data_IF_204525224817
#
_entry.id   IF_204525224817
#
_cell.length_a   1.000
_cell.length_b   1.000
_cell.length_c   1.000
_cell.angle_alpha   90.00
_cell.angle_beta   90.00
_cell.angle_gamma   90.00
#
_symmetry.space_group_name_H-M   'P 1'
#
loop_
_entity.id
_entity.type
_entity.pdbx_description
1 polymer ?
#
# COMPACT_ATOMS: atom_id res chain seq x y z
N UNK A 1 -28.15 4.85 30.78
CA UNK A 1 -26.43 4.32 31.01
C UNK A 1 -26.89 2.76 31.07
N UNK A 2 -27.52 1.66 31.37
CA UNK A 2 -27.81 0.10 31.44
C UNK A 2 -27.88 0.25 29.43
N UNK A 3 -29.10 0.69 28.88
CA UNK A 3 -29.28 0.92 27.23
C UNK A 3 -28.30 0.97 26.35
N UNK A 4 -26.90 2.03 26.84
CA UNK A 4 -26.24 2.49 26.41
C UNK A 4 -24.87 1.27 26.45
N UNK A 5 -24.88 0.83 27.42
CA UNK A 5 -23.96 -0.04 27.78
C UNK A 5 -24.33 -1.33 26.40
N UNK A 6 -25.89 -1.72 26.65
CA UNK A 6 -25.74 -3.24 25.93
C UNK A 6 -25.97 -2.86 25.03
N UNK A 7 -26.29 -1.70 24.31
CA UNK A 7 -25.62 -1.50 22.68
C UNK A 7 -24.44 -1.67 22.36
N UNK A 8 -22.99 -1.14 23.22
CA UNK A 8 -21.64 -1.83 22.77
C UNK A 8 -21.39 -2.86 23.40
N UNK A 9 -22.31 -3.56 24.45
CA UNK A 9 -21.98 -4.75 24.77
C UNK A 9 -22.40 -6.18 23.35
N UNK A 10 -23.73 -5.62 22.55
CA UNK A 10 -23.79 -6.21 21.97
C UNK A 10 -23.33 -6.00 20.14
N UNK A 11 -22.13 -4.89 19.60
CA UNK A 11 -21.34 -4.83 19.01
C UNK A 11 -19.97 -5.47 19.17
N UNK A 12 -19.37 -5.82 20.62
CA UNK A 12 -18.26 -6.22 21.01
C UNK A 12 -18.57 -7.84 21.83
N UNK A 13 -20.06 -7.83 22.32
CA UNK A 13 -20.02 -9.53 22.72
C UNK A 13 -19.47 -10.74 21.81
N UNK A 14 -19.43 -11.93 22.32
CA UNK A 14 -18.57 -12.67 20.96
C UNK A 14 -17.56 -12.73 20.31
N UNK A 15 -17.09 -12.08 19.87
CA UNK A 15 -16.01 -11.66 19.13
C UNK A 15 -14.60 -12.46 19.16
N UNK A 16 -13.97 -12.69 17.71
CA UNK A 16 -12.83 -14.06 18.30
C UNK A 16 -11.60 -12.84 18.16
N UNK A 17 -11.72 -11.96 17.84
CA UNK A 17 -10.70 -10.37 17.75
C UNK A 17 -11.12 -9.17 18.29
N UNK A 18 -10.21 -8.31 18.88
CA UNK A 18 -10.48 -7.22 18.94
C UNK A 18 -8.63 -6.69 18.20
N UNK A 19 -9.11 -5.90 17.81
CA UNK A 19 -8.36 -4.96 16.38
C UNK A 19 -8.04 -3.49 16.73
N UNK A 20 -7.39 -2.90 17.01
CA UNK A 20 -6.93 -1.73 17.58
C UNK A 20 -6.10 -1.11 16.45
N UNK A 21 -6.77 0.03 15.83
CA UNK A 21 -5.87 1.15 14.56
C UNK A 21 -5.22 1.52 15.17
N UNK A 22 -3.58 1.93 15.18
CA UNK A 22 -2.78 2.90 15.59
C UNK A 22 -2.99 3.73 17.15
N UNK A 23 -3.47 2.46 18.02
CA UNK A 23 -3.24 3.22 19.28
C UNK A 23 -2.01 3.76 20.01
N UNK A 24 -2.23 4.40 20.91
CA UNK A 24 -1.54 5.47 21.87
C UNK A 24 -1.05 4.52 22.86
N UNK A 25 0.11 4.52 23.68
CA UNK A 25 0.52 3.18 24.51
C UNK A 25 -0.38 3.18 25.69
N UNK A 26 -0.92 4.62 26.28
CA UNK A 26 -1.82 4.80 27.30
C UNK A 26 -3.14 4.14 26.85
N UNK A 27 -3.39 3.76 25.73
CA UNK A 27 -4.87 3.29 25.29
C UNK A 27 -4.64 1.63 24.64
N UNK A 28 -3.38 0.88 24.45
CA UNK A 28 -3.01 -0.06 24.19
C UNK A 28 -3.02 -1.04 25.47
N UNK A 29 -2.11 -0.29 26.64
CA UNK A 29 -1.96 -0.68 27.73
C UNK A 29 -3.17 -1.09 28.87
N UNK A 30 -4.32 -0.34 28.72
CA UNK A 30 -6.00 -0.63 29.13
C UNK A 30 -6.41 -1.83 28.60
N UNK A 31 -5.65 -2.70 27.71
CA UNK A 31 -6.31 -3.60 27.00
C UNK A 31 -5.28 -4.61 27.04
N UNK A 32 -3.89 -4.69 26.85
CA UNK A 32 -2.72 -5.46 27.04
C UNK A 32 -2.84 -6.14 28.67
N UNK A 33 -3.67 -5.14 29.57
CA UNK A 33 -3.54 -5.78 31.10
C UNK A 33 -4.60 -6.58 31.44
N UNK A 34 -5.55 -6.40 30.61
CA UNK A 34 -7.04 -6.71 30.64
C UNK A 34 -6.88 -8.38 30.05
N UNK A 35 -7.40 -9.21 30.93
CA UNK A 35 -7.15 -10.71 31.16
C UNK A 35 -8.61 -10.61 29.94
N UNK A 36 -7.93 -10.41 29.20
CA UNK A 36 -9.71 -10.52 27.46
C UNK A 36 -8.93 -12.19 27.15
N UNK A 37 -9.97 -12.78 27.19
CA UNK A 37 -9.81 -14.51 26.41
C UNK A 37 -9.67 -14.57 25.17
N UNK A 38 -9.19 -13.31 24.77
CA UNK A 38 -9.31 -13.12 22.78
C UNK A 38 -8.33 -12.64 22.39
N UNK A 39 -7.09 -12.71 21.34
CA UNK A 39 -6.59 -12.10 20.81
C UNK A 39 -6.97 -10.52 20.70
N UNK A 40 -5.35 -9.59 20.85
CA UNK A 40 -5.64 -8.44 20.81
C UNK A 40 -4.77 -7.84 19.82
N UNK A 41 -5.27 -7.33 18.34
CA UNK A 41 -4.10 -6.96 17.49
C UNK A 41 -3.87 -5.77 16.94
N UNK A 42 -2.98 -5.34 17.07
CA UNK A 42 -2.58 -4.11 16.76
C UNK A 42 -2.07 -3.37 15.10
N UNK A 43 -3.20 -2.91 14.92
CA UNK A 43 -3.15 -2.59 12.93
C UNK A 43 -2.14 -1.05 13.10
N UNK A 44 -1.33 -0.81 12.48
CA UNK A 44 -0.67 0.30 12.39
C UNK A 44 0.74 0.78 11.43
N UNK A 45 1.18 1.61 10.75
CA UNK A 45 2.47 1.96 10.38
C UNK A 45 3.53 1.17 11.08
N UNK A 46 3.58 1.28 12.10
CA UNK A 46 4.60 0.50 13.07
C UNK A 46 4.45 0.29 13.84
N UNK A 47 4.97 -1.01 14.50
CA UNK A 47 4.76 -1.64 16.08
C UNK A 47 5.35 -0.71 17.53
N UNK A 48 5.01 0.69 17.83
CA UNK A 48 4.99 1.37 18.40
C UNK A 48 4.84 0.97 20.40
N UNK A 49 4.12 0.41 20.07
CA UNK A 49 3.63 -0.45 21.37
C UNK A 49 4.03 -1.71 21.74
N UNK A 50 5.13 -2.36 20.89
CA UNK A 50 5.51 -3.46 21.16
C UNK A 50 4.43 -4.67 21.02
N UNK A 51 3.26 -4.62 20.68
CA UNK A 51 2.46 -5.59 20.19
C UNK A 51 2.53 -7.14 19.85
N UNK A 52 2.34 -7.50 20.88
CA UNK A 52 2.54 -9.45 20.40
C UNK A 52 1.88 -9.71 19.61
N UNK A 53 0.30 -9.48 18.72
CA UNK A 53 0.24 -9.22 17.28
C UNK A 53 -0.18 -8.36 16.93
N UNK A 54 0.45 -8.44 15.62
CA UNK A 54 0.66 -6.79 14.82
C UNK A 54 0.67 -7.08 13.58
N UNK A 55 -0.48 -6.57 12.48
CA UNK A 55 -0.13 -6.53 11.62
C UNK A 55 0.16 -4.50 11.40
N UNK A 56 0.72 -4.82 10.29
CA UNK A 56 1.61 -3.49 9.29
C UNK A 56 0.84 -2.71 8.68
N UNK A 57 0.26 -1.54 8.61
CA UNK A 57 -0.41 -0.58 7.86
C UNK A 57 0.60 0.05 7.09
N UNK A 58 1.08 -0.06 5.46
CA UNK A 58 2.21 0.61 5.36
C UNK A 58 1.13 1.57 4.75
N UNK A 59 0.14 2.04 4.18
CA UNK A 59 -1.07 3.35 3.52
C UNK A 59 -1.78 3.88 4.80
N UNK A 60 -1.54 5.34 4.71
CA UNK A 60 -3.12 5.88 5.83
C UNK A 60 -3.56 5.85 4.29
N UNK A 61 -5.19 5.39 5.20
CA UNK A 61 -6.75 4.98 4.35
C UNK A 61 -7.38 6.57 4.97
N UNK A 62 -7.88 6.98 4.16
CA UNK A 62 -9.29 8.06 4.47
C UNK A 62 -10.48 7.10 4.87
N UNK A 63 -10.27 6.57 3.81
CA UNK A 63 -11.93 5.41 4.39
C UNK A 63 -11.79 4.69 5.48
N UNK A 64 -12.37 5.16 6.48
CA UNK A 64 -12.08 3.90 7.56
C UNK A 64 -12.45 2.18 7.37
N UNK A 65 -13.70 2.20 5.70
CA UNK A 65 -13.95 1.03 5.73
C UNK A 65 -12.69 0.19 4.86
N UNK A 66 -11.87 0.71 4.22
CA UNK A 66 -10.90 0.43 3.21
C UNK A 66 -10.01 -0.03 4.56
N UNK A 67 -9.50 0.47 4.85
CA UNK A 67 -8.79 0.47 6.28
C UNK A 67 -8.44 -0.73 7.44
N UNK A 68 -9.97 -1.01 7.51
CA UNK A 68 -10.68 -1.89 8.33
C UNK A 68 -10.27 -3.55 7.55
N UNK A 69 -10.81 -3.30 6.20
CA UNK A 69 -10.45 -4.35 5.33
C UNK A 69 -9.17 -5.00 5.26
N UNK A 70 -7.83 -4.11 5.17
CA UNK A 70 -6.66 -4.44 4.60
C UNK A 70 -6.06 -4.80 6.05
N UNK A 71 -6.56 -4.00 7.35
CA UNK A 71 -6.19 -4.88 8.80
C UNK A 71 -6.52 -6.54 8.81
N UNK A 72 -7.64 -6.46 8.39
CA UNK A 72 -8.43 -7.94 8.37
C UNK A 72 -8.00 -8.98 7.35
N UNK A 73 -7.69 -8.26 5.96
CA UNK A 73 -6.65 -8.88 5.37
C UNK A 73 -5.42 -9.59 5.52
N UNK A 74 -4.57 -8.43 6.33
CA UNK A 74 -3.47 -9.27 6.97
C UNK A 74 -3.63 -10.03 7.62
N UNK A 75 -4.17 -9.51 8.71
CA UNK A 75 -4.42 -10.74 9.95
C UNK A 75 -5.21 -12.03 9.61
N UNK A 76 -5.90 -12.72 8.28
CA UNK A 76 -6.09 -13.48 7.76
C UNK A 76 -4.67 -14.20 7.20
N UNK A 77 -3.92 -13.01 6.14
CA UNK A 77 -2.76 -14.02 5.54
C UNK A 77 -1.54 -14.15 6.78
N UNK A 78 -1.24 -14.10 8.02
CA UNK A 78 -0.88 -14.43 8.91
C UNK A 78 -1.74 -15.20 10.37
N UNK A 79 -2.43 -15.79 9.89
CA UNK A 79 -3.15 -16.67 10.18
C UNK A 79 -3.97 -16.25 11.52
N UNK A 80 -3.77 -15.18 11.86
CA UNK A 80 -4.56 -14.91 13.07
C UNK A 80 -6.10 -14.66 13.19
N UNK A 81 -6.26 -14.87 11.74
CA UNK A 81 -7.92 -14.69 12.17
C UNK A 81 -8.57 -15.44 10.91
N UNK A 82 -9.71 -16.47 10.92
CA UNK A 82 -10.26 -16.69 9.97
C UNK A 82 -11.39 -16.57 8.83
N UNK A 83 -12.03 -16.78 7.62
CA UNK A 83 -13.69 -16.60 7.44
C UNK A 83 -14.52 -17.17 8.32
N UNK A 84 -14.98 -16.30 8.95
CA UNK A 84 -16.22 -17.00 9.65
C UNK A 84 -16.52 -15.89 11.04
N UNK A 85 -15.23 -15.55 11.28
CA UNK A 85 -14.66 -15.19 12.59
C UNK A 85 -15.26 -13.58 12.77
N UNK A 86 -16.16 -12.93 13.82
CA UNK A 86 -16.36 -11.62 14.56
C UNK A 86 -15.21 -10.75 14.69
N UNK A 87 -14.71 -9.92 14.05
CA UNK A 87 -14.00 -9.04 14.90
C UNK A 87 -14.56 -7.44 15.00
N UNK A 88 -14.16 -7.13 16.44
CA UNK A 88 -14.33 -6.04 16.97
C UNK A 88 -13.31 -5.09 16.61
N UNK A 89 -12.75 -4.02 15.36
CA UNK A 89 -12.15 -2.87 14.93
C UNK A 89 -12.11 -1.33 15.48
N UNK A 90 -11.83 -1.18 16.81
CA UNK A 90 -11.38 0.05 17.17
C UNK A 90 -10.94 0.47 16.10
N UNK A 91 -11.21 2.25 16.08
CA UNK A 91 -10.69 3.34 15.19
C UNK A 91 -11.04 4.23 15.16
N UNK A 92 -10.09 5.54 15.18
CA UNK A 92 -10.50 6.58 14.85
C UNK A 92 -10.96 7.22 13.73
N UNK A 93 -12.44 8.35 13.67
CA UNK A 93 -13.26 8.25 12.71
C UNK A 93 -12.59 9.91 12.75
N UNK A 94 -13.14 10.74 13.77
CA UNK A 94 -13.30 12.07 13.62
C UNK A 94 -11.58 12.45 14.32
N UNK A 95 -10.38 12.26 13.51
CA UNK A 95 -9.09 12.40 14.35
C UNK A 95 -8.93 13.08 15.53
N UNK A 96 -7.84 11.91 15.92
CA UNK A 96 -7.79 12.09 17.85
C UNK A 96 -7.77 10.72 18.55
N UNK A 97 -8.59 10.49 19.14
CA UNK A 97 -8.80 9.71 20.08
C UNK A 97 -9.84 8.35 19.44
N UNK A 98 -9.61 6.95 19.43
CA UNK A 98 -10.10 6.23 19.17
C UNK A 98 -11.84 6.28 19.70
N UNK A 99 -12.70 6.45 18.80
CA UNK A 99 -14.10 7.08 18.92
C UNK A 99 -14.75 6.28 18.19
N UNK A 100 -14.77 5.17 17.56
CA UNK A 100 -15.58 4.24 17.18
C UNK A 100 -15.28 2.77 17.66
N UNK A 101 -16.25 1.35 17.03
CA UNK A 101 -16.00 0.68 17.39
C UNK A 101 -16.93 -0.33 16.36
N UNK A 102 -16.39 -1.21 14.91
CA UNK A 102 -17.07 -1.77 14.07
C UNK A 102 -16.61 -3.01 14.09
N UNK A 103 -17.62 -3.93 14.62
CA UNK A 103 -18.45 -5.31 14.45
C UNK A 103 -17.97 -5.81 12.59
N UNK A 104 -17.14 -6.46 12.54
CA UNK A 104 -17.29 -7.03 11.43
C UNK A 104 -16.76 -8.72 10.91
N UNK A 105 -17.57 -9.09 9.89
CA UNK A 105 -17.74 -10.46 9.84
C UNK A 105 -16.24 -10.69 9.04
N UNK A 106 -15.22 -11.28 8.88
CA UNK A 106 -14.42 -11.89 8.26
C UNK A 106 -14.99 -12.78 7.14
N UNK A 107 -14.57 -12.38 5.95
CA UNK A 107 -15.12 -13.12 4.93
C UNK A 107 -14.22 -13.11 3.79
N UNK A 108 -14.02 -14.02 2.80
CA UNK A 108 -13.09 -13.87 1.74
C UNK A 108 -13.36 -13.09 0.55
N UNK A 109 -14.31 -11.78 0.47
CA UNK A 109 -14.42 -11.05 -0.10
C UNK A 109 -13.44 -10.18 0.09
N UNK A 110 -12.54 -9.78 1.30
CA UNK A 110 -11.66 -9.09 2.18
C UNK A 110 -10.72 -9.39 1.51
N UNK A 111 -9.93 -10.41 0.65
CA UNK A 111 -9.00 -10.53 0.17
C UNK A 111 -8.82 -9.75 -1.17
N UNK A 112 -8.41 -8.00 -1.02
CA UNK A 112 -8.15 -7.67 -1.89
C UNK A 112 -6.58 -7.48 -2.90
N UNK A 113 -6.31 -8.64 -2.49
CA UNK A 113 -4.56 -8.30 -2.63
C UNK A 113 -3.41 -7.20 -2.32
N UNK A 114 -4.09 -6.21 -1.78
CA UNK A 114 -3.70 -5.09 -1.28
C UNK A 114 -2.46 -5.13 -0.16
N UNK A 115 -2.96 -6.71 0.39
CA UNK A 115 -2.18 -6.64 1.52
C UNK A 115 -0.55 -7.41 1.13
N UNK A 116 -0.64 -8.12 0.52
CA UNK A 116 -0.01 -9.20 -0.39
C UNK A 116 1.13 -8.11 -1.72
N UNK A 117 0.72 -6.97 -1.89
CA UNK A 117 1.31 -6.11 -2.18
C UNK A 117 2.68 -5.19 -1.23
N UNK A 118 2.17 -5.28 -0.15
CA UNK A 118 3.51 -4.78 1.00
C UNK A 118 3.92 -6.28 1.66
N UNK A 119 3.22 -6.78 2.00
CA UNK A 119 3.89 -7.65 2.90
C UNK A 119 4.90 -9.35 2.32
N UNK A 120 4.30 -9.36 0.73
CA UNK A 120 5.24 -9.82 -0.20
C UNK A 120 5.40 -10.11 -1.24
N UNK A 121 6.42 -8.48 -1.18
CA UNK A 121 7.23 -7.81 -1.83
C UNK A 121 8.32 -8.10 -2.18
N UNK A 122 9.31 -8.05 -3.19
CA UNK A 122 10.39 -8.53 -3.05
C UNK A 122 11.66 -6.55 -2.19
N UNK A 123 10.31 -5.73 -2.38
CA UNK A 123 11.15 -4.82 -1.84
C UNK A 123 10.80 -4.46 -0.85
N UNK A 124 11.47 -3.64 0.21
CA UNK A 124 11.38 -3.45 1.74
C UNK A 124 9.52 -2.44 2.11
N UNK A 125 8.31 -2.42 2.43
CA UNK A 125 7.18 -2.39 2.90
C UNK A 125 6.93 -0.41 2.60
N UNK A 126 7.72 0.00 3.40
CA UNK A 126 8.62 1.62 3.33
C UNK A 126 8.86 1.83 1.66
N UNK A 127 9.71 1.42 1.28
CA UNK A 127 10.08 2.00 -0.01
C UNK A 127 8.80 1.66 -1.20
N UNK A 128 8.29 0.95 -1.03
CA UNK A 128 7.09 0.61 -1.67
C UNK A 128 5.38 2.15 -1.63
N UNK A 129 5.64 2.28 -0.19
CA UNK A 129 5.01 3.53 0.00
C UNK A 129 5.75 4.78 -0.18
N UNK A 130 7.13 4.82 -0.06
CA UNK A 130 7.47 6.27 -0.15
C UNK A 130 7.47 6.43 -1.80
N UNK A 131 7.27 4.80 -2.56
CA UNK A 131 6.77 5.70 -4.35
C UNK A 131 5.76 5.96 -4.28
N UNK A 132 4.36 5.38 -3.88
CA UNK A 132 2.77 5.59 -3.58
C UNK A 132 3.17 6.97 -2.75
N UNK A 133 3.72 7.67 -2.06
CA UNK A 133 3.69 9.00 -1.82
C UNK A 133 4.12 9.80 -3.10
N UNK A 134 5.19 9.46 -3.42
CA UNK A 134 5.60 10.54 -4.77
C UNK A 134 4.71 10.11 -5.66
N UNK A 135 3.82 9.29 -5.77
CA UNK A 135 3.10 9.00 -7.21
C UNK A 135 1.06 10.13 -6.52
N UNK A 136 0.84 9.71 -5.72
CA UNK A 136 -0.04 10.62 -5.02
C UNK A 136 0.51 12.08 -5.43
N UNK A 137 1.78 12.54 -5.12
CA UNK A 137 1.67 13.90 -4.87
C UNK A 137 2.41 14.61 -6.04
N UNK A 138 2.17 13.53 -7.32
CA UNK A 138 2.74 13.77 -8.48
C UNK A 138 1.31 14.08 -9.00
N UNK A 139 0.50 13.29 -8.49
CA UNK A 139 -1.30 13.36 -9.29
C UNK A 139 -1.79 14.56 -9.02
N UNK A 140 -1.85 14.91 -7.57
CA UNK A 140 -2.53 15.85 -7.17
C UNK A 140 -1.81 17.19 -7.73
N UNK A 141 -0.55 17.63 -7.70
CA UNK A 141 0.06 18.44 -7.91
C UNK A 141 0.30 19.09 -9.87
N UNK A 142 0.85 17.66 -10.07
CA UNK A 142 1.34 17.51 -11.17
C UNK A 142 2.72 17.98 -11.60
N UNK A 143 3.09 18.37 -12.65
CA UNK A 143 3.70 18.66 -12.77
C UNK A 143 3.98 20.39 -13.62
N UNK A 144 4.38 20.87 -13.04
CA UNK A 144 3.78 22.81 -13.17
C UNK A 144 2.96 22.95 -13.51
N UNK A 145 1.70 22.32 -12.99
CA UNK A 145 0.46 22.25 -12.96
C UNK A 145 -0.25 21.92 -14.21
N UNK A 146 0.63 20.67 -14.93
CA UNK A 146 -0.25 19.64 -15.85
C UNK A 146 0.16 18.43 -15.21
N UNK A 147 -1.36 17.65 -15.72
CA UNK A 147 -0.53 16.49 -15.64
C UNK A 147 0.29 15.66 -15.99
N UNK A 148 0.67 14.83 -15.14
CA UNK A 148 2.30 13.89 -15.79
C UNK A 148 1.64 12.75 -15.69
N UNK A 149 2.22 11.45 -16.55
CA UNK A 149 2.01 10.03 -16.05
C UNK A 149 3.26 9.69 -15.88
N UNK A 150 3.67 8.91 -14.84
CA UNK A 150 4.87 8.07 -14.49
C UNK A 150 4.57 6.90 -14.20
N UNK A 151 6.02 6.07 -14.55
CA UNK A 151 5.86 4.30 -14.10
C UNK A 151 7.01 4.03 -13.18
N UNK A 152 6.51 3.58 -12.07
CA UNK A 152 7.85 3.42 -11.26
C UNK A 152 7.57 1.71 -11.08
N UNK A 153 8.98 1.10 -11.13
CA UNK A 153 9.29 0.05 -10.89
C UNK A 153 10.04 -0.66 -9.90
N UNK A 154 9.51 -1.00 -8.55
CA UNK A 154 10.17 -1.03 -7.60
C UNK A 154 10.06 -2.84 -7.06
N UNK A 155 11.37 -3.38 -6.59
CA UNK A 155 12.13 -4.38 -6.18
C UNK A 155 12.45 -5.03 -7.64
N UNK A 156 13.41 -6.30 -7.25
CA UNK A 156 13.95 -7.24 -8.51
C UNK A 156 14.59 -6.11 -9.54
N UNK A 157 14.89 -5.40 -9.24
CA UNK A 157 15.76 -4.35 -10.10
C UNK A 157 17.09 -4.79 -11.37
N UNK A 158 18.06 -5.88 -10.90
CA UNK A 158 18.80 -6.72 -11.41
C UNK A 158 18.08 -7.38 -12.67
N UNK A 159 16.76 -8.17 -12.73
CA UNK A 159 15.50 -8.49 -13.46
C UNK A 159 15.36 -7.33 -14.75
N UNK A 160 14.26 -6.84 -13.81
CA UNK A 160 13.74 -5.46 -14.41
C UNK A 160 14.95 -5.00 -15.33
N UNK A 161 16.19 -4.18 -15.11
CA UNK A 161 17.16 -4.00 -15.99
C UNK A 161 17.34 -4.79 -16.97
N UNK A 162 17.80 -6.13 -17.49
CA UNK A 162 17.73 -7.13 -17.73
C UNK A 162 16.63 -7.42 -19.13
N UNK A 163 15.81 -6.98 -18.29
CA UNK A 163 14.11 -6.71 -19.55
C UNK A 163 13.90 -5.35 -19.50
N UNK A 164 14.89 -4.61 -20.17
CA UNK A 164 14.83 -3.38 -19.89
C UNK A 164 16.18 -2.68 -21.24
N UNK A 165 16.04 -1.49 -22.03
CA UNK A 165 17.19 -0.90 -22.45
C UNK A 165 16.81 0.47 -22.41
N UNK A 166 17.94 1.37 -22.59
CA UNK A 166 17.59 2.77 -21.92
C UNK A 166 17.05 4.05 -23.09
N UNK A 167 15.94 4.93 -22.68
CA UNK A 167 15.96 5.48 -23.74
C UNK A 167 17.13 6.95 -23.84
N UNK A 168 17.30 7.55 -22.84
CA UNK A 168 17.74 8.09 -22.63
C UNK A 168 19.06 8.25 -21.46
N UNK A 169 19.89 8.73 -21.39
CA UNK A 169 21.13 8.95 -20.23
C UNK A 169 20.43 8.59 -18.98
N UNK A 170 21.02 8.30 -17.99
CA UNK A 170 20.46 7.84 -16.52
C UNK A 170 21.01 8.79 -16.26
N UNK A 171 20.00 9.46 -15.47
CA UNK A 171 20.36 10.75 -14.29
C UNK A 171 20.83 10.03 -12.99
N UNK A 172 20.61 9.05 -12.90
CA UNK A 172 21.12 8.27 -11.30
C UNK A 172 22.11 7.44 -11.19
N UNK A 173 22.67 7.04 -12.61
CA UNK A 173 23.76 6.39 -12.48
C UNK A 173 25.31 6.39 -11.41
N UNK A 174 25.19 7.59 -10.87
CA UNK A 174 26.26 8.07 -10.03
C UNK A 174 25.71 8.27 -8.34
N UNK A 175 24.60 8.48 -9.16
CA UNK A 175 23.60 8.91 -7.39
C UNK A 175 23.62 7.78 -6.18
N UNK A 176 23.62 8.09 -4.74
CA UNK A 176 23.25 7.59 -3.70
C UNK A 176 21.36 7.60 -3.44
N UNK A 177 20.73 8.10 -3.80
CA UNK A 177 19.60 9.02 -3.61
C UNK A 177 18.66 7.84 -3.51
N UNK A 178 17.83 7.62 -2.65
CA UNK A 178 16.69 6.26 -2.13
C UNK A 178 15.18 7.37 -2.11
N UNK A 179 13.99 6.46 -2.66
CA UNK A 179 13.13 7.54 -2.49
C UNK A 179 12.95 7.22 -1.05
N UNK A 180 11.54 8.30 -0.64
CA UNK A 180 11.75 8.81 0.82
C UNK A 180 12.63 10.25 0.97
N UNK A 181 13.49 10.28 0.79
CA UNK A 181 14.45 11.23 0.43
C UNK A 181 13.90 12.85 0.16
N UNK A 182 13.57 13.61 0.76
CA UNK A 182 12.56 14.89 0.53
C UNK A 182 12.91 15.58 -1.15
N UNK A 183 14.55 15.20 -1.13
CA UNK A 183 15.33 16.00 -2.36
C UNK A 183 15.19 15.41 -3.36
N UNK A 184 14.53 14.13 -3.33
CA UNK A 184 14.37 12.93 -4.38
C UNK A 184 13.24 12.89 -5.17
N UNK A 185 12.01 13.33 -4.10
CA UNK A 185 11.01 13.69 -4.49
C UNK A 185 10.63 14.76 -5.89
N UNK A 186 11.52 15.90 -5.75
CA UNK A 186 11.43 17.13 -6.81
C UNK A 186 12.14 16.14 -7.45
N UNK A 187 13.46 15.46 -7.51
CA UNK A 187 14.03 15.00 -8.93
C UNK A 187 13.35 14.33 -9.55
N UNK A 188 12.76 13.08 -9.03
CA UNK A 188 11.60 12.45 -9.73
C UNK A 188 10.30 13.46 -10.69
N UNK A 189 10.20 14.24 -9.58
CA UNK A 189 8.71 15.68 -10.48
C UNK A 189 10.15 16.01 -11.85
N UNK A 190 10.92 16.60 -11.38
CA UNK A 190 11.58 17.29 -12.90
C UNK A 190 11.49 15.86 -13.61
N UNK A 191 11.96 14.88 -13.83
CA UNK A 191 12.57 13.55 -14.62
C UNK A 191 10.88 13.27 -14.89
N UNK A 192 9.59 13.35 -14.27
CA UNK A 192 8.73 12.47 -14.97
C UNK A 192 8.34 12.66 -16.23
N UNK A 193 8.48 13.99 -17.27
CA UNK A 193 8.20 14.40 -18.36
C UNK A 193 8.37 13.08 -19.60
N UNK A 194 9.63 12.31 -19.28
CA UNK A 194 9.99 12.06 -20.35
C UNK A 194 9.49 10.34 -20.36
N UNK A 195 9.24 9.79 -20.97
CA UNK A 195 9.26 8.44 -21.74
C UNK A 195 10.28 7.64 -20.91
N UNK A 196 9.91 6.35 -20.14
CA UNK A 196 10.13 5.26 -20.02
C UNK A 196 9.62 5.19 -18.12
N UNK A 197 10.57 4.10 -17.58
CA UNK A 197 10.14 3.90 -16.33
C UNK A 197 11.13 4.18 -15.55
N UNK A 198 11.45 4.69 -14.00
CA UNK A 198 12.28 5.18 -13.01
C UNK A 198 12.34 2.97 -12.32
N UNK A 199 13.25 2.89 -12.34
CA UNK A 199 13.79 1.64 -11.83
C UNK A 199 14.12 1.57 -10.40
N UNK A 200 13.71 0.93 -9.19
CA UNK A 200 13.67 1.51 -7.74
C UNK A 200 14.45 0.07 -7.46
N UNK A 201 15.57 -0.18 -6.40
CA UNK A 201 15.80 -1.56 -6.24
C UNK A 201 14.61 -1.61 -4.59
N UNK A 202 15.15 -3.09 -4.26
CA UNK A 202 15.05 -3.34 -2.89
C UNK A 202 14.68 -2.87 -2.00
N UNK A 203 15.80 -2.05 -1.62
CA UNK A 203 16.27 -1.01 -0.66
C UNK A 203 15.52 0.48 -0.88
N UNK A 204 15.39 0.67 -1.84
CA UNK A 204 14.93 1.93 -2.20
C UNK A 204 15.59 2.94 -2.78
N UNK A 205 16.77 2.64 -3.22
CA UNK A 205 17.62 3.57 -4.50
C UNK A 205 16.91 3.24 -6.37
N UNK A 206 17.25 4.39 -6.36
CA UNK A 206 16.58 4.84 -7.49
C UNK A 206 18.32 4.60 -8.22
N UNK A 207 17.78 3.55 -9.32
CA UNK A 207 18.75 2.52 -9.79
C UNK A 207 18.81 3.16 -11.50
N UNK A 208 17.65 3.50 -12.07
CA UNK A 208 17.60 4.33 -13.43
C UNK A 208 16.73 5.17 -13.31
N UNK A 209 16.48 5.70 -15.12
CA UNK A 209 15.02 6.35 -15.01
C UNK A 209 15.40 6.23 -16.65
N UNK A 210 14.41 6.46 -17.53
CA UNK A 210 13.86 6.31 -18.85
C UNK A 210 14.38 5.12 -19.33
N UNK A 211 13.93 4.31 -18.85
CA UNK A 211 14.15 2.86 -19.25
C UNK A 211 12.50 2.04 -20.07
N UNK A 212 12.90 1.78 -21.38
CA UNK A 212 11.93 1.27 -21.83
C UNK A 212 11.81 -0.21 -21.45
N UNK A 213 10.84 -0.72 -21.05
CA UNK A 213 10.51 -1.81 -20.57
C UNK A 213 10.24 -3.11 -21.30
N UNK A 214 11.08 -4.22 -21.93
CA UNK A 214 10.50 -5.54 -22.88
C UNK A 214 10.21 -6.36 -22.23
N UNK A 215 8.72 -6.65 -21.61
CA UNK A 215 8.50 -7.73 -21.09
C UNK A 215 7.75 -8.58 -21.86
N UNK A 216 7.98 -10.12 -21.54
CA UNK A 216 7.16 -11.12 -22.18
C UNK A 216 5.49 -10.48 -22.17
N UNK A 217 4.64 -10.41 -23.57
CA UNK A 217 3.50 -9.26 -23.55
C UNK A 217 2.06 -10.87 -23.25
N UNK A 218 2.48 -11.92 -22.79
CA UNK A 218 1.72 -12.92 -22.50
C UNK A 218 0.97 -12.60 -21.15
N UNK A 219 -0.78 -12.68 -21.40
CA UNK A 219 -1.38 -13.38 -20.25
C UNK A 219 -1.02 -12.64 -18.52
N UNK A 220 -1.26 -11.15 -18.84
CA UNK A 220 -1.58 -9.81 -18.13
C UNK A 220 -2.69 -9.79 -18.55
N UNK A 221 -3.03 -9.68 -16.90
CA UNK A 221 -5.00 -9.61 -16.96
C UNK A 221 -4.92 -8.32 -16.10
N UNK A 222 -5.31 -7.21 -16.83
CA UNK A 222 -6.13 -5.72 -16.64
C UNK A 222 -7.36 -5.14 -17.29
N UNK A 223 -7.84 -4.54 -17.10
CA UNK A 223 -8.90 -3.93 -17.25
C UNK A 223 -8.56 -3.42 -18.61
N UNK A 224 -9.39 -3.25 -19.64
CA UNK A 224 -9.32 -2.29 -21.32
C UNK A 224 -9.28 -1.31 -20.35
N UNK A 225 -9.14 -0.26 -21.64
CA UNK A 225 -8.65 1.26 -21.73
C UNK A 225 -7.79 1.89 -21.21
N UNK A 226 -6.41 0.79 -20.67
CA UNK A 226 -5.61 1.18 -19.62
C UNK A 226 -4.36 1.51 -20.72
N UNK A 227 -3.59 2.15 -20.70
CA UNK A 227 -2.82 2.98 -21.65
C UNK A 227 -1.18 2.02 -21.62
N UNK A 228 -0.54 2.41 -22.39
CA UNK A 228 0.81 1.87 -22.91
C UNK A 228 1.82 1.47 -21.57
N UNK A 229 1.73 2.18 -20.36
CA UNK A 229 2.45 2.44 -19.61
C UNK A 229 2.05 1.55 -18.29
N UNK A 230 0.27 1.33 -18.59
CA UNK A 230 0.09 0.24 -17.63
C UNK A 230 0.14 -1.18 -17.86
N UNK A 231 -0.11 -1.29 -18.96
CA UNK A 231 0.17 -2.64 -19.99
C UNK A 231 1.83 -2.81 -19.32
N UNK A 232 2.75 -1.64 -19.56
CA UNK A 232 4.30 -2.38 -19.51
C UNK A 232 4.28 -2.32 -17.83
N UNK A 233 4.37 -1.86 -17.15
CA UNK A 233 4.07 -2.44 -15.73
C UNK A 233 3.70 -3.64 -15.10
N UNK A 234 1.74 -4.00 -15.67
CA UNK A 234 1.75 -5.15 -15.09
C UNK A 234 2.63 -6.54 -16.35
N UNK A 235 3.29 -5.79 -17.21
CA UNK A 235 3.82 -7.25 -18.26
C UNK A 235 4.99 -7.64 -17.52
N UNK A 236 5.86 -6.44 -16.66
CA UNK A 236 6.68 -6.00 -16.25
C UNK A 236 6.85 -7.42 -14.81
N UNK A 237 5.79 -6.81 -14.30
CA UNK A 237 5.76 -7.73 -12.71
C UNK A 237 5.16 -9.05 -12.53
N UNK A 238 5.30 -9.12 -14.05
CA UNK A 238 4.47 -11.26 -14.52
C UNK A 238 6.01 -11.40 -14.85
N UNK A 239 6.57 -11.22 -15.17
CA UNK A 239 7.88 -11.62 -15.51
C UNK A 239 9.21 -11.35 -14.59
N UNK A 240 9.16 -10.91 -13.40
CA UNK A 240 10.00 -10.40 -12.41
C UNK A 240 9.19 -10.37 -11.26
N UNK A 241 9.96 -10.47 -9.96
CA UNK A 241 8.78 -10.07 -8.63
C UNK A 241 9.08 -9.06 -8.53
N UNK A 242 9.21 -7.56 -9.05
CA UNK A 242 8.82 -6.33 -8.65
C UNK A 242 7.41 -5.85 -8.89
N UNK A 243 6.68 -5.08 -8.20
CA UNK A 243 5.68 -4.42 -7.84
C UNK A 243 5.74 -2.94 -8.97
N UNK A 244 4.79 -3.05 -9.47
CA UNK A 244 5.18 -1.48 -10.26
C UNK A 244 3.76 -0.93 -9.66
N UNK A 245 3.99 0.74 -9.69
CA UNK A 245 3.15 1.89 -9.53
C UNK A 245 3.45 2.66 -10.82
N UNK A 246 1.86 3.00 -11.27
CA UNK A 246 1.76 3.78 -12.53
C UNK A 246 0.62 5.12 -12.01
N UNK A 247 1.11 6.64 -12.28
CA UNK A 247 0.70 7.39 -12.53
C UNK A 247 0.20 8.04 -13.94
N UNK A 248 -1.44 7.63 -14.09
CA UNK A 248 -1.82 7.60 -15.20
C UNK A 248 -2.02 9.53 -15.55
N UNK A 249 -1.54 9.56 -16.37
CA UNK A 249 -1.57 11.23 -16.86
C UNK A 249 -3.12 11.53 -17.61
N UNK A 250 -3.85 10.87 -18.17
CA UNK A 250 -5.32 10.76 -18.44
C UNK A 250 -6.56 10.94 -17.69
N UNK A 251 -6.36 10.26 -16.54
CA UNK A 251 -7.58 10.42 -15.49
C UNK A 251 -6.64 10.59 -13.86
N UNK A 252 -5.32 10.92 -13.78
CA UNK A 252 -5.15 11.22 -12.27
C UNK A 252 -4.68 10.01 -11.49
N UNK A 253 -5.28 8.83 -12.02
CA UNK A 253 -5.42 7.90 -11.01
C UNK A 253 -4.07 7.24 -10.77
N UNK A 254 -3.62 6.44 -9.75
CA UNK A 254 -2.58 5.83 -9.20
C UNK A 254 -2.89 4.60 -8.88
N UNK A 255 -2.04 3.45 -10.01
CA UNK A 255 -2.57 2.25 -10.13
C UNK A 255 -1.53 1.21 -9.34
N UNK A 256 -1.17 -0.26 -8.74
CA UNK A 256 -0.44 -0.86 -8.39
C UNK A 256 -0.31 -2.35 -9.35
N UNK A 257 0.08 -2.74 -9.98
CA UNK A 257 0.60 -4.05 -10.33
C UNK A 257 1.34 -5.03 -9.85
N UNK A 258 0.89 -6.19 -9.51
CA UNK A 258 1.59 -7.17 -9.21
C UNK A 258 1.89 -8.60 -10.24
N UNK A 259 2.55 -9.47 -10.50
CA UNK A 259 2.06 -10.89 -11.00
C UNK A 259 1.37 -10.71 -12.42
N UNK A 260 1.22 -9.13 -12.71
CA UNK A 260 0.26 -9.04 -13.72
C UNK A 260 -0.86 -8.99 -13.83
N UNK A 261 -1.63 -8.75 -12.26
CA UNK A 261 -2.45 -8.12 -12.18
C UNK A 261 -2.84 -6.54 -11.84
N UNK A 262 -3.62 -5.83 -11.93
CA UNK A 262 -3.87 -5.21 -10.79
C UNK A 262 -4.09 -5.45 -9.50
N UNK A 263 -3.45 -4.67 -8.56
CA UNK A 263 -3.88 -4.96 -6.54
C UNK A 263 -4.50 -3.22 -6.18
N UNK A 264 -4.10 -2.58 -6.62
CA UNK A 264 -4.35 -0.91 -6.21
C UNK A 264 -4.89 -0.02 -6.93
N UNK A 265 -5.74 0.76 -6.63
CA UNK A 265 -6.45 2.12 -7.43
C UNK A 265 -6.43 3.04 -6.59
N UNK A 266 -5.70 4.35 -6.45
CA UNK A 266 -6.47 5.04 -5.55
C UNK A 266 -6.68 6.60 -6.39
N UNK A 267 -7.29 7.68 -6.13
CA UNK A 267 -8.01 8.83 -6.78
C UNK A 267 -6.88 9.66 -5.55
N UNK A 268 -5.90 10.35 -6.24
CA UNK A 268 -4.88 11.24 -5.53
C UNK A 268 -5.73 12.49 -4.73
N UNK A 269 -6.84 12.90 -5.49
CA UNK A 269 -7.63 13.73 -4.85
C UNK A 269 -8.23 13.29 -3.81
N UNK A 270 -8.12 12.06 -3.29
CA UNK A 270 -9.24 11.39 -2.29
C UNK A 270 -8.02 11.07 -0.69
N UNK A 271 -7.01 11.03 -1.18
CA UNK A 271 -5.74 10.97 -0.13
C UNK A 271 -5.29 12.60 0.40
#
# INVERSE_FOLDING_TARGET
MVALSDLLGDVVADVDALFIFSPSSSYYERYADADLDIPVVVVAPENVVDAETYVELPLEFDNVRDRIRFGIEGAMENDIVEEGDAVACNVSVFDGDQDAVVRVRVGEEMRSGIYDLFANSRADPSVIRDVFEVAIELGKKGQKGKPVGALFVVGDAGKVMNKSRPLSYNPFEKSHVHVGDPIVNVMLKEFSRLDGAFIISDSGKIVSAYRYLEPAAEGVDIPKGLGARHMAGAAITRDTNSTTIVLSESDGLVRSFKGGKMILEIDPEDY
#
